data_IF_044300285709
#
_entry.id   IF_044300285709
#
_cell.length_a   1.000
_cell.length_b   1.000
_cell.length_c   1.000
_cell.angle_alpha   90.00
_cell.angle_beta   90.00
_cell.angle_gamma   90.00
#
_symmetry.space_group_name_H-M   'P 1'
#
loop_
_entity.id
_entity.type
_entity.pdbx_description
1 polymer ?
#
# COMPACT_ATOMS: atom_id res chain seq x y z
N UNK A 1 -4.71 -29.58 12.97
CA UNK A 1 -3.42 -28.96 12.32
C UNK A 1 -4.12 -27.09 12.07
N UNK A 2 -3.14 -26.65 12.16
CA UNK A 2 -3.37 -25.41 11.98
C UNK A 2 -3.58 -25.33 10.31
N UNK A 3 -5.09 -24.41 10.19
CA UNK A 3 -5.43 -24.36 8.66
C UNK A 3 -4.61 -23.37 8.14
N UNK A 4 -4.33 -23.96 6.35
CA UNK A 4 -3.94 -23.24 5.85
C UNK A 4 -5.21 -22.44 5.81
N UNK A 5 -5.01 -20.23 5.10
CA UNK A 5 -5.82 -19.71 5.18
C UNK A 5 -6.67 -20.57 3.82
N UNK A 6 -8.26 -20.14 3.56
CA UNK A 6 -9.03 -20.64 2.44
C UNK A 6 -8.94 -19.46 1.08
N UNK A 7 -8.80 -19.74 0.32
CA UNK A 7 -8.77 -18.33 -0.49
C UNK A 7 -10.15 -17.94 -0.92
N UNK A 8 -10.77 -16.89 -0.80
CA UNK A 8 -12.20 -16.43 -1.26
C UNK A 8 -12.35 -16.56 -2.50
N UNK A 9 -11.59 -16.40 -3.48
CA UNK A 9 -11.88 -16.63 -4.94
C UNK A 9 -11.70 -18.46 -5.21
N UNK A 10 -11.65 -19.88 -4.11
CA UNK A 10 -11.56 -20.99 -4.27
C UNK A 10 -10.28 -21.50 -5.21
N UNK A 11 -9.17 -20.19 -5.54
CA UNK A 11 -8.26 -20.61 -5.94
C UNK A 11 -7.05 -19.79 -5.65
N UNK A 12 -5.82 -20.33 -5.22
CA UNK A 12 -4.89 -19.61 -4.81
C UNK A 12 -4.25 -18.64 -5.98
N UNK A 13 -3.76 -19.24 -7.19
CA UNK A 13 -3.70 -18.87 -8.09
C UNK A 13 -4.43 -17.45 -8.82
N UNK A 14 -5.93 -17.80 -8.69
CA UNK A 14 -6.37 -16.48 -9.17
C UNK A 14 -6.52 -15.14 -8.01
N UNK A 15 -6.71 -15.48 -6.68
CA UNK A 15 -6.56 -14.79 -5.49
C UNK A 15 -5.01 -14.09 -5.89
N UNK A 16 -3.56 -14.46 -5.98
CA UNK A 16 -2.77 -13.93 -6.51
C UNK A 16 -3.07 -13.09 -7.48
N UNK A 17 -3.61 -13.40 -9.11
CA UNK A 17 -3.32 -12.88 -10.28
C UNK A 17 -4.15 -11.64 -9.72
N UNK A 18 -5.50 -11.64 -9.06
CA UNK A 18 -6.12 -10.32 -8.43
C UNK A 18 -5.01 -9.62 -7.68
N UNK A 19 -4.71 -10.05 -6.77
CA UNK A 19 -3.90 -9.43 -5.93
C UNK A 19 -3.00 -8.31 -7.00
N UNK A 20 -1.92 -9.13 -8.01
CA UNK A 20 -1.04 -8.61 -8.53
C UNK A 20 -1.37 -7.43 -9.61
N UNK A 21 -3.31 -7.94 -9.87
CA UNK A 21 -3.49 -6.83 -10.79
C UNK A 21 -3.91 -5.46 -10.23
N UNK A 22 -4.55 -5.46 -8.89
CA UNK A 22 -4.80 -4.41 -8.40
C UNK A 22 -3.45 -3.62 -7.92
N UNK A 23 -2.41 -4.15 -7.46
CA UNK A 23 -0.87 -3.27 -7.27
C UNK A 23 -0.21 -2.40 -8.71
N UNK A 24 -0.57 -3.19 -9.84
CA UNK A 24 -0.15 -3.06 -11.15
C UNK A 24 -0.98 -1.83 -11.75
N UNK A 25 -2.56 -2.00 -11.11
CA UNK A 25 -3.51 -1.12 -11.04
C UNK A 25 -3.31 0.48 -10.20
N UNK A 26 -3.43 -0.10 -9.00
CA UNK A 26 -2.64 1.38 -8.44
C UNK A 26 -1.63 2.03 -8.61
N UNK A 27 -0.39 1.49 -9.25
CA UNK A 27 0.75 2.07 -9.09
C UNK A 27 1.15 2.37 -10.90
N UNK A 28 -0.07 1.83 -11.47
CA UNK A 28 -0.35 2.19 -13.37
C UNK A 28 -1.13 3.78 -12.85
N UNK A 29 -2.17 3.97 -11.87
CA UNK A 29 -2.79 5.39 -11.56
C UNK A 29 -1.85 6.26 -11.08
N UNK A 30 -1.12 6.00 -10.32
CA UNK A 30 0.05 7.07 -9.66
C UNK A 30 0.71 7.11 -10.64
N UNK A 31 1.17 6.57 -11.58
CA UNK A 31 1.91 6.76 -12.47
C UNK A 31 1.57 8.06 -13.64
N UNK A 32 0.10 7.51 -14.04
CA UNK A 32 -0.16 7.92 -14.90
C UNK A 32 -0.44 9.63 -14.27
N UNK A 33 -1.23 9.70 -13.31
CA UNK A 33 -1.40 10.67 -12.14
C UNK A 33 -0.28 12.06 -12.09
N UNK A 34 0.88 11.78 -12.27
CA UNK A 34 2.23 11.86 -11.59
C UNK A 34 2.49 13.71 -11.98
N UNK A 35 1.96 13.80 -13.17
CA UNK A 35 1.78 15.50 -13.56
C UNK A 35 1.01 16.27 -12.68
N UNK A 36 0.19 16.15 -12.55
CA UNK A 36 -1.47 17.03 -11.38
C UNK A 36 -0.53 16.46 -10.08
N UNK A 37 -0.20 15.26 -9.36
CA UNK A 37 0.11 15.26 -8.34
C UNK A 37 1.44 15.88 -8.23
N UNK A 38 1.93 16.60 -9.29
CA UNK A 38 3.25 17.24 -8.94
C UNK A 38 3.21 18.29 -8.27
N UNK A 39 1.49 18.94 -8.80
CA UNK A 39 0.97 20.91 -8.37
C UNK A 39 0.39 20.69 -7.32
N UNK A 40 -0.58 19.45 -6.45
CA UNK A 40 -0.69 19.73 -5.16
C UNK A 40 -1.04 18.33 -4.80
N UNK A 41 -1.69 18.69 -3.28
CA UNK A 41 -1.75 17.67 -2.63
C UNK A 41 -3.30 17.07 -2.53
N UNK A 42 -4.54 17.53 -3.40
CA UNK A 42 -5.51 17.19 -3.95
C UNK A 42 -5.89 15.57 -4.45
N UNK A 43 -4.95 15.15 -5.71
CA UNK A 43 -5.04 14.00 -6.08
C UNK A 43 -4.19 13.05 -5.74
N UNK A 44 -3.07 13.06 -5.16
CA UNK A 44 -2.39 12.10 -4.50
C UNK A 44 -3.42 12.04 -3.36
N UNK A 45 -4.01 12.75 -2.60
CA UNK A 45 -5.53 12.51 -1.21
C UNK A 45 -6.59 12.04 -1.57
N UNK A 46 -7.00 12.21 -3.49
CA UNK A 46 -8.23 11.41 -3.77
C UNK A 46 -7.67 10.18 -4.08
N UNK A 47 -6.48 9.74 -4.45
CA UNK A 47 -5.77 8.58 -4.71
C UNK A 47 -5.92 7.55 -3.14
N UNK A 48 -5.14 8.07 -2.60
CA UNK A 48 -5.32 7.40 -1.33
C UNK A 48 -6.03 7.11 -0.99
N UNK A 49 -7.32 7.89 -0.91
CA UNK A 49 -8.96 7.94 0.00
C UNK A 49 -9.61 6.72 -0.92
N UNK A 50 -9.82 7.16 -2.16
CA UNK A 50 -9.89 5.92 -2.77
C UNK A 50 -9.76 4.51 -3.23
N UNK A 51 -8.40 4.21 -3.24
CA UNK A 51 -7.51 3.17 -2.77
C UNK A 51 -8.07 2.28 -1.23
N UNK A 52 -8.15 3.36 -0.18
CA UNK A 52 -8.21 3.03 1.16
C UNK A 52 -9.59 2.36 1.15
N UNK A 53 -10.54 2.93 0.55
CA UNK A 53 -11.89 2.54 0.83
C UNK A 53 -12.24 1.43 -0.17
N UNK A 54 -11.53 0.93 -1.24
CA UNK A 54 -11.14 0.01 -2.31
C UNK A 54 -11.11 -1.25 -1.40
N UNK A 55 -9.93 -0.95 -0.81
CA UNK A 55 -9.36 -2.05 -0.13
C UNK A 55 -9.82 -2.53 1.64
N UNK A 56 -10.45 -1.69 1.93
CA UNK A 56 -11.42 -1.52 3.22
C UNK A 56 -12.70 -2.58 2.73
N UNK A 57 -13.07 -1.87 1.70
CA UNK A 57 -14.28 -3.21 1.45
C UNK A 57 -14.14 -4.10 0.29
N UNK A 58 -12.96 -4.71 0.31
CA UNK A 58 -12.68 -6.13 -0.66
C UNK A 58 -12.43 -6.59 1.21
N UNK A 59 -11.77 -6.29 1.75
CA UNK A 59 -11.89 -6.97 3.12
C UNK A 59 -13.33 -7.70 3.22
N UNK A 60 -14.12 -6.46 3.89
CA UNK A 60 -15.40 -6.31 4.45
C UNK A 60 -15.94 -7.53 3.63
N UNK A 61 -16.00 -7.08 2.02
CA UNK A 61 -16.84 -7.76 1.29
C UNK A 61 -15.94 -9.75 1.50
N UNK A 62 -15.33 -9.73 1.59
CA UNK A 62 -14.51 -11.17 1.27
C UNK A 62 -15.10 -12.13 3.03
N UNK A 63 -15.11 -10.78 3.96
CA UNK A 63 -15.45 -11.62 5.11
C UNK A 63 -17.04 -11.92 5.32
N UNK A 64 -17.64 -11.54 4.89
CA UNK A 64 -19.39 -11.57 4.99
C UNK A 64 -19.54 -12.49 3.62
N UNK A 65 -18.95 -12.44 2.73
CA UNK A 65 -19.15 -13.30 1.72
C UNK A 65 -18.85 -14.78 2.11
N UNK A 66 -18.05 -15.36 2.84
CA UNK A 66 -17.44 -16.51 3.58
C UNK A 66 -18.41 -16.50 5.64
N UNK A 67 -18.92 -16.05 5.37
CA UNK A 67 -19.48 -15.84 7.08
C UNK A 67 -18.43 -15.51 8.23
N UNK A 68 -17.54 -14.68 7.88
CA UNK A 68 -16.25 -15.04 8.39
C UNK A 68 -16.08 -13.53 9.49
N UNK A 69 -17.19 -12.92 9.39
CA UNK A 69 -16.99 -11.19 9.82
C UNK A 69 -16.80 -11.29 11.29
N UNK A 70 -15.86 -10.31 12.04
CA UNK A 70 -15.89 -10.61 13.20
C UNK A 70 -16.53 -10.17 14.15
N UNK A 71 -17.27 -10.71 14.73
CA UNK A 71 -18.68 -11.21 16.25
C UNK A 71 -18.53 -9.58 16.42
N UNK A 72 -17.29 -8.97 16.93
CA UNK A 72 -16.69 -8.48 18.13
C UNK A 72 -16.55 -6.46 17.43
N UNK A 73 -16.51 -7.03 16.30
CA UNK A 73 -17.20 -5.59 15.53
C UNK A 73 -18.26 -5.02 15.80
N UNK A 74 -19.34 -5.86 16.12
CA UNK A 74 -21.09 -6.07 16.05
C UNK A 74 -21.12 -5.39 17.37
N UNK A 75 -20.20 -5.73 18.38
CA UNK A 75 -21.06 -5.81 19.74
C UNK A 75 -20.16 -3.93 20.35
N UNK A 76 -18.93 -3.97 19.68
CA UNK A 76 -18.23 -2.61 20.31
C UNK A 76 -17.92 -1.17 18.52
N UNK A 77 -19.12 -1.29 18.23
CA UNK A 77 -19.14 -0.10 16.99
C UNK A 77 -18.26 0.99 17.04
N UNK A 78 -17.74 1.49 18.60
CA UNK A 78 -16.96 2.42 18.24
C UNK A 78 -15.59 1.95 17.89
N UNK A 79 -15.34 0.98 18.59
CA UNK A 79 -13.91 0.10 18.54
C UNK A 79 -13.58 -0.08 17.15
N UNK A 80 -14.86 -1.02 16.50
CA UNK A 80 -14.71 -0.83 14.97
C UNK A 80 -14.34 0.16 13.93
N UNK A 81 -15.34 1.73 14.48
CA UNK A 81 -15.21 2.58 13.83
C UNK A 81 -13.37 3.24 13.96
N UNK A 82 -13.13 3.23 15.41
CA UNK A 82 -11.84 3.30 15.12
C UNK A 82 -10.61 2.47 14.40
N UNK A 83 -10.68 1.24 14.51
CA UNK A 83 -9.84 0.01 13.69
C UNK A 83 -10.02 0.86 12.28
N UNK A 84 -11.29 0.94 11.95
CA UNK A 84 -11.87 0.98 10.15
C UNK A 84 -10.78 2.20 10.02
N UNK A 85 -11.14 3.28 10.71
CA UNK A 85 -10.34 4.77 10.64
C UNK A 85 -8.71 4.63 10.39
N UNK A 86 -8.34 4.29 11.20
CA UNK A 86 -6.94 4.02 11.16
C UNK A 86 -6.39 3.38 10.16
N UNK A 87 -7.15 2.02 9.88
CA UNK A 87 -6.81 1.31 8.83
C UNK A 87 -6.80 2.00 7.04
N UNK A 88 -8.03 3.12 7.35
CA UNK A 88 -8.05 3.73 6.18
C UNK A 88 -6.68 4.71 5.97
N UNK A 89 -6.55 5.68 7.18
CA UNK A 89 -5.52 6.55 7.25
C UNK A 89 -3.97 5.71 6.54
N UNK A 90 -4.07 4.56 7.21
CA UNK A 90 -2.59 4.10 7.06
C UNK A 90 -2.72 3.62 5.48
N UNK A 91 -3.81 3.09 5.14
CA UNK A 91 -4.05 2.97 3.52
C UNK A 91 -3.57 3.88 2.81
N UNK A 92 -4.09 4.73 3.09
CA UNK A 92 -4.63 5.84 2.23
C UNK A 92 -2.97 7.11 2.42
N UNK A 93 -2.01 6.51 3.55
CA UNK A 93 -1.34 7.36 3.82
C UNK A 93 0.30 6.56 2.72
N UNK A 94 -0.30 5.16 2.67
CA UNK A 94 1.28 4.13 1.66
C UNK A 94 0.67 5.25 -0.19
N UNK A 95 0.15 5.48 -0.37
CA UNK A 95 -0.41 5.50 -1.99
C UNK A 95 -0.54 7.11 -2.00
N UNK A 96 -0.69 8.05 -0.40
CA UNK A 96 -0.25 9.78 -0.72
C UNK A 96 1.32 10.04 -1.23
N UNK A 97 1.84 9.28 -0.08
CA UNK A 97 3.23 9.23 -0.17
C UNK A 97 4.23 8.58 -0.73
N UNK A 98 4.00 7.54 -1.45
CA UNK A 98 4.08 6.92 -2.59
C UNK A 98 4.32 8.64 -3.79
N UNK A 99 3.04 8.52 -4.14
CA UNK A 99 2.34 9.55 -5.52
C UNK A 99 3.51 10.93 -5.42
N UNK A 100 3.28 11.29 -4.00
CA UNK A 100 3.98 12.79 -3.64
C UNK A 100 5.51 12.32 -3.74
N UNK A 101 6.34 11.24 -3.01
CA UNK A 101 7.44 11.36 -3.50
C UNK A 101 8.19 11.00 -5.12
N UNK A 102 7.01 10.17 -5.92
CA UNK A 102 7.36 9.88 -7.01
C UNK A 102 7.08 11.28 -7.63
N UNK A 103 5.90 11.98 -7.94
CA UNK A 103 5.71 13.01 -8.86
C UNK A 103 6.59 13.95 -7.99
N UNK A 104 7.02 14.45 -6.89
CA UNK A 104 8.09 15.41 -6.82
C UNK A 104 9.63 15.42 -6.84
N UNK A 105 9.66 14.42 -6.48
CA UNK A 105 11.33 13.60 -6.26
C UNK A 105 11.54 12.75 -7.34
N UNK A 106 10.70 11.92 -7.98
CA UNK A 106 10.82 11.47 -9.48
C UNK A 106 11.66 10.02 -8.61
N UNK A 107 11.45 9.70 -7.31
CA UNK A 107 11.64 8.09 -6.86
C UNK A 107 10.87 7.01 -7.46
N UNK A 108 11.70 6.09 -7.35
CA UNK A 108 10.63 4.39 -8.14
C UNK A 108 10.33 3.98 -6.65
N UNK A 109 11.64 3.65 -6.33
CA UNK A 109 11.85 2.59 -4.59
C UNK A 109 10.23 3.12 -4.11
N UNK A 110 9.52 4.02 -3.98
CA UNK A 110 8.46 4.31 -3.08
C UNK A 110 7.26 4.06 -4.09
N UNK A 111 7.13 3.22 -5.38
CA UNK A 111 6.11 3.09 -6.27
C UNK A 111 6.29 1.60 -5.98
N UNK A 112 7.81 0.89 -6.11
CA UNK A 112 8.05 -0.48 -5.84
C UNK A 112 7.72 -0.82 -4.20
N UNK A 113 7.88 -0.60 -3.52
CA UNK A 113 7.07 -0.43 -1.49
C UNK A 113 5.49 -0.17 -2.33
N UNK A 114 5.19 0.79 -2.85
CA UNK A 114 3.56 0.71 -3.11
C UNK A 114 2.84 -0.96 -3.57
N UNK A 115 3.48 -1.03 -4.46
CA UNK A 115 2.97 -2.47 -5.57
C UNK A 115 3.19 -3.51 -4.48
N UNK A 116 4.62 -4.15 -3.86
CA UNK A 116 4.37 -4.93 -2.70
C UNK A 116 3.90 -4.98 -1.67
N UNK A 117 3.42 -3.79 -0.99
CA UNK A 117 2.46 -3.29 0.01
C UNK A 117 0.88 -3.82 -0.29
N UNK A 118 0.45 -3.26 -1.57
CA UNK A 118 -0.55 -3.66 -2.09
C UNK A 118 -0.87 -5.08 -2.49
N UNK A 119 -0.29 -5.96 -3.47
CA UNK A 119 0.20 -6.92 -3.66
C UNK A 119 -0.38 -8.17 -2.11
N UNK A 120 0.49 -7.92 -1.24
CA UNK A 120 0.60 -8.21 -0.29
C UNK A 120 -0.45 -7.74 0.29
N UNK A 121 -1.39 -7.26 0.79
CA UNK A 121 -2.52 -6.53 1.42
C UNK A 121 -3.40 -7.29 0.34
N UNK A 122 -3.73 -7.19 -0.55
CA UNK A 122 -4.80 -7.95 -1.38
C UNK A 122 -4.75 -8.95 -0.90
N UNK A 123 -3.94 -9.79 -1.14
CA UNK A 123 -3.51 -11.37 -0.98
C UNK A 123 -3.93 -11.76 -0.20
N UNK A 124 -3.64 -10.87 1.33
CA UNK A 124 -3.63 -11.67 2.59
C UNK A 124 -5.18 -11.29 3.24
N UNK A 125 -5.87 -10.44 2.37
CA UNK A 125 -7.54 -9.74 2.76
C UNK A 125 -8.32 -10.88 1.42
N UNK A 126 -7.90 -11.44 0.40
CA UNK A 126 -8.61 -12.53 -0.17
C UNK A 126 -8.34 -13.59 0.57
N UNK A 127 -7.75 -14.14 1.68
CA UNK A 127 -7.66 -15.19 2.93
C UNK A 127 -8.28 -15.00 3.85
N UNK A 128 -9.19 -15.77 4.19
CA UNK A 128 -9.91 -16.13 4.74
C UNK A 128 -10.26 -17.69 5.93
N UNK A 129 -10.43 -17.01 7.35
CA UNK A 129 -10.09 -18.49 8.13
C UNK A 129 -8.99 -18.65 8.58
N UNK A 130 -7.88 -17.80 8.65
CA UNK A 130 -6.52 -18.56 9.25
C UNK A 130 -6.80 -17.86 10.75
N UNK A 131 -5.42 -18.55 11.36
CA UNK A 131 -5.62 -18.12 12.62
C UNK A 131 -6.11 -16.48 13.16
N UNK A 132 -5.31 -15.52 12.84
CA UNK A 132 -5.11 -14.37 11.85
C UNK A 132 -5.69 -13.28 11.37
N UNK A 133 -6.87 -12.62 11.82
CA UNK A 133 -7.23 -11.77 11.11
C UNK A 133 -6.04 -10.63 10.42
N UNK A 134 -6.35 -10.62 9.05
CA UNK A 134 -5.34 -9.91 8.09
C UNK A 134 -5.36 -8.29 8.26
N UNK A 135 -6.31 -7.71 8.75
CA UNK A 135 -6.56 -6.61 8.79
C UNK A 135 -5.80 -6.08 10.13
N UNK A 136 -6.04 -7.12 10.96
CA UNK A 136 -5.59 -7.03 12.55
C UNK A 136 -4.34 -6.93 12.62
N UNK A 137 -3.86 -7.74 11.71
CA UNK A 137 -1.92 -7.84 11.76
C UNK A 137 -0.98 -6.70 10.69
N UNK A 138 -2.25 -6.36 9.88
CA UNK A 138 -1.94 -5.13 8.83
C UNK A 138 -1.79 -3.66 9.59
N UNK A 139 -2.66 -3.72 10.70
CA UNK A 139 -2.30 -2.70 11.96
C UNK A 139 -1.30 -2.29 12.83
N UNK A 140 -0.84 -3.51 12.83
CA UNK A 140 0.75 -4.22 13.64
C UNK A 140 1.88 -3.67 12.65
N UNK A 141 1.99 -4.51 11.47
CA UNK A 141 2.48 -4.47 10.51
C UNK A 141 2.91 -3.41 9.99
N UNK A 142 1.78 -2.44 9.13
CA UNK A 142 1.70 -1.23 8.27
C UNK A 142 2.25 -0.32 8.91
N UNK A 143 2.28 0.50 10.01
CA UNK A 143 3.34 1.25 10.57
C UNK A 143 4.68 1.02 10.02
N UNK A 144 5.08 -0.34 10.62
CA UNK A 144 6.73 -0.45 9.65
C UNK A 144 6.88 -0.74 8.38
N UNK A 145 5.60 -0.94 7.76
CA UNK A 145 5.77 -1.07 6.40
C UNK A 145 6.05 0.20 5.86
N UNK A 146 5.21 1.25 6.29
CA UNK A 146 5.11 2.66 5.76
C UNK A 146 6.55 3.42 6.13
N UNK A 147 7.53 2.94 7.43
CA UNK A 147 8.55 3.49 7.57
C UNK A 147 9.87 2.99 6.73
N UNK A 148 9.72 1.52 6.67
CA UNK A 148 10.17 0.91 5.52
C UNK A 148 10.27 1.38 4.04
N UNK A 149 9.45 2.21 3.33
CA UNK A 149 9.03 2.54 2.28
C UNK A 149 9.88 4.50 2.35
N UNK A 150 9.63 4.94 3.65
CA UNK A 150 10.37 5.99 3.49
C UNK A 150 11.74 5.86 3.75
N UNK A 151 12.30 4.78 4.27
CA UNK A 151 13.47 4.41 4.25
C UNK A 151 14.29 3.98 2.66
N UNK A 152 13.75 3.32 2.04
CA UNK A 152 13.92 2.73 1.05
C UNK A 152 13.84 4.09 -0.01
N UNK A 153 12.92 5.05 0.43
CA UNK A 153 12.70 6.32 -0.88
C UNK A 153 14.06 7.03 -0.57
N UNK A 154 14.23 7.19 1.14
CA UNK A 154 16.20 7.82 1.65
C UNK A 154 17.08 7.47 0.67
N UNK A 155 17.28 6.02 0.50
CA UNK A 155 18.34 4.75 0.30
C UNK A 155 18.61 5.79 -1.20
N UNK A 156 17.16 5.42 -2.15
CA UNK A 156 17.20 6.31 -3.38
C UNK A 156 17.21 7.65 -3.79
N UNK A 157 16.94 8.02 -2.87
CA UNK A 157 17.30 10.02 -2.77
C UNK A 157 18.92 10.05 -2.55
N UNK A 158 19.16 9.75 -1.60
CA UNK A 158 21.30 9.91 -1.27
C UNK A 158 21.72 9.34 -2.28
N UNK A 159 21.55 8.13 -3.02
CA UNK A 159 22.21 7.17 -4.01
C UNK A 159 22.29 8.49 -5.11
N UNK A 160 21.04 8.84 -5.59
CA UNK A 160 21.08 10.07 -6.48
C UNK A 160 21.78 11.33 -6.28
N UNK A 161 21.92 11.85 -5.38
CA UNK A 161 22.28 12.73 -4.36
C UNK A 161 24.32 12.87 -4.55
N UNK A 162 24.72 11.63 -4.19
CA UNK A 162 25.81 11.08 -4.06
C UNK A 162 26.32 11.18 -5.65
N UNK A 163 25.55 10.23 -6.96
CA UNK A 163 25.89 9.93 -8.26
C UNK A 163 26.16 11.21 -8.70
N UNK A 164 24.87 12.48 -8.51
CA UNK A 164 25.13 13.93 -9.10
C UNK A 164 26.92 14.70 -8.63
N UNK A 165 26.81 14.49 -7.26
CA UNK A 165 27.94 15.28 -6.86
C UNK A 165 29.32 14.87 -7.38
N UNK A 166 29.19 13.33 -7.42
CA UNK A 166 30.55 12.34 -9.10
C UNK A 166 30.47 12.66 -9.97
N UNK A 167 29.51 12.66 -10.90
CA UNK A 167 29.72 13.11 -12.09
C UNK A 167 29.91 14.53 -12.74
N UNK A 168 29.20 15.46 -11.69
CA UNK A 168 29.79 17.08 -11.81
C UNK A 168 30.94 17.58 -11.43
N UNK A 169 31.42 16.97 -10.64
CA UNK A 169 32.84 17.40 -10.02
C UNK A 169 33.74 16.74 -10.70
N UNK A 170 33.63 15.79 -11.72
CA UNK A 170 34.74 15.39 -12.93
C UNK A 170 35.25 16.18 -13.74
N UNK A 171 34.37 17.10 -14.10
CA UNK A 171 34.31 18.28 -15.06
C UNK A 171 34.93 19.33 -15.32
N UNK A 172 35.77 19.45 -13.82
CA UNK A 172 36.29 21.02 -13.33
C UNK A 172 37.73 20.71 -13.25
N UNK A 173 38.49 19.72 -13.27
CA UNK A 173 39.94 19.60 -14.15
C UNK A 173 41.15 19.34 -15.03
N UNK A 174 40.74 20.25 -16.15
CA UNK A 174 41.51 19.84 -17.13
C UNK A 174 41.32 21.35 -18.32
N UNK A 175 41.43 22.60 -17.55
CA UNK A 175 42.18 23.68 -18.35
C UNK A 175 42.99 24.43 -17.82
#
# INVERSE_FOLDING_TARGET
>A
MPGSPDPVLGDWLLTHVVAVAAALGTVGVVYATRARSARGFLIPALLGGGYAVATLAVWTAARLATDAFPSGFVEDSLAAAGFFGFSFLLLAGFVVVAALLFARRGLVAPLVGLFGVTELVWWAFLHVRGETDALGMFLIVGPALLVLLFVAAGVEYAGRWVWRRFVRGGGRSAS
#
